data_IF_710854481295
#
_entry.id   IF_710854481295
#
_cell.length_a   1.000
_cell.length_b   1.000
_cell.length_c   1.000
_cell.angle_alpha   90.00
_cell.angle_beta   90.00
_cell.angle_gamma   90.00
#
_symmetry.space_group_name_H-M   'P 1'
#
loop_
_entity.id
_entity.type
_entity.pdbx_description
1 polymer ?
2 non-polymer ?
3 water ?
#
# COMPACT_ATOMS: atom_id res chain seq x y z
N UNK A 2 18.67 13.86 1.36
CA UNK A 2 19.59 14.92 1.79
C UNK A 2 19.58 15.05 3.32
N UNK A 3 18.50 14.59 3.94
CA UNK A 3 18.41 14.65 5.40
C UNK A 3 19.45 13.74 6.04
N UNK A 4 19.51 12.48 5.59
CA UNK A 4 20.47 11.54 6.15
C UNK A 4 21.90 11.94 5.82
N UNK A 5 22.12 12.56 4.66
CA UNK A 5 23.47 12.95 4.27
C UNK A 5 23.99 14.04 5.21
N UNK A 6 23.16 15.05 5.48
CA UNK A 6 23.59 16.16 6.32
C UNK A 6 23.86 15.72 7.75
N UNK A 7 23.11 14.73 8.25
CA UNK A 7 23.37 14.21 9.59
C UNK A 7 24.72 13.50 9.65
N UNK A 8 25.06 12.75 8.61
CA UNK A 8 26.37 12.10 8.57
C UNK A 8 27.49 13.13 8.56
N UNK A 9 27.31 14.25 7.84
CA UNK A 9 28.34 15.29 7.84
C UNK A 9 28.59 15.79 9.25
N UNK A 10 27.50 16.04 9.99
CA UNK A 10 27.62 16.51 11.36
C UNK A 10 28.43 15.53 12.21
N UNK A 11 28.18 14.22 12.05
CA UNK A 11 28.90 13.23 12.84
C UNK A 11 30.38 13.18 12.45
N UNK A 12 30.67 13.18 11.14
CA UNK A 12 32.07 13.15 10.70
C UNK A 12 32.82 14.39 11.15
N UNK A 13 32.20 15.56 10.98
CA UNK A 13 32.85 16.80 11.39
C UNK A 13 33.14 16.79 12.89
N UNK A 14 32.19 16.30 13.69
CA UNK A 14 32.40 16.18 15.13
C UNK A 14 33.62 15.33 15.45
N UNK A 15 33.83 14.26 14.68
CA UNK A 15 35.05 13.46 14.77
C UNK A 15 36.24 14.16 14.14
N UNK A 16 36.00 15.13 13.26
CA UNK A 16 37.08 15.74 12.51
C UNK A 16 37.67 14.86 11.44
N UNK A 17 36.88 13.92 10.91
CA UNK A 17 37.38 12.95 9.95
C UNK A 17 36.60 12.99 8.65
N UNK A 18 37.20 12.39 7.62
CA UNK A 18 36.44 12.10 6.42
C UNK A 18 35.33 11.11 6.78
N UNK A 19 34.41 10.89 5.85
CA UNK A 19 33.42 9.84 6.04
C UNK A 19 34.12 8.49 6.19
N UNK A 20 33.65 7.69 7.14
CA UNK A 20 34.15 6.33 7.28
C UNK A 20 33.47 5.40 6.26
N UNK A 21 34.06 4.22 6.08
CA UNK A 21 33.45 3.21 5.22
C UNK A 21 32.07 2.82 5.73
N UNK A 22 31.92 2.76 7.05
CA UNK A 22 30.61 2.49 7.65
C UNK A 22 29.61 3.59 7.32
N UNK A 23 30.03 4.86 7.40
CA UNK A 23 29.07 5.90 7.08
C UNK A 23 28.73 5.90 5.60
N UNK A 24 29.69 5.56 4.75
CA UNK A 24 29.42 5.51 3.32
C UNK A 24 28.49 4.35 2.97
N UNK A 25 28.67 3.19 3.60
CA UNK A 25 27.77 2.07 3.34
C UNK A 25 26.37 2.38 3.86
N UNK A 26 26.29 3.00 5.04
CA UNK A 26 25.00 3.42 5.58
C UNK A 26 24.26 4.34 4.61
N UNK A 27 24.95 5.35 4.08
CA UNK A 27 24.29 6.28 3.16
C UNK A 27 23.95 5.60 1.84
N UNK A 28 24.80 4.67 1.42
CA UNK A 28 24.52 3.94 0.20
C UNK A 28 23.25 3.11 0.35
N UNK A 29 23.02 2.56 1.54
CA UNK A 29 21.82 1.77 1.76
C UNK A 29 20.57 2.65 1.78
N UNK A 30 20.71 3.91 2.20
CA UNK A 30 19.61 4.86 2.12
C UNK A 30 19.21 5.08 0.67
N UNK A 31 20.19 5.22 -0.22
CA UNK A 31 19.86 5.42 -1.63
C UNK A 31 19.27 4.15 -2.23
N UNK A 32 19.80 2.99 -1.84
CA UNK A 32 19.26 1.73 -2.34
C UNK A 32 17.82 1.54 -1.86
N UNK A 33 17.54 1.84 -0.59
CA UNK A 33 16.19 1.69 -0.05
C UNK A 33 15.21 2.63 -0.74
N UNK A 34 15.64 3.87 -0.97
CA UNK A 34 14.81 4.78 -1.74
C UNK A 34 14.48 4.23 -3.11
N UNK A 35 15.46 3.63 -3.79
CA UNK A 35 15.18 3.13 -5.13
C UNK A 35 14.21 1.95 -5.08
N UNK A 36 14.38 1.05 -4.09
CA UNK A 36 13.48 -0.09 -3.96
C UNK A 36 12.06 0.37 -3.65
N UNK A 37 11.93 1.38 -2.78
CA UNK A 37 10.63 1.95 -2.46
C UNK A 37 9.95 2.51 -3.70
N UNK A 38 10.71 3.20 -4.56
CA UNK A 38 10.12 3.71 -5.79
C UNK A 38 9.69 2.59 -6.73
N UNK A 39 10.44 1.49 -6.79
CA UNK A 39 10.00 0.33 -7.58
C UNK A 39 8.66 -0.20 -7.07
N UNK A 40 8.48 -0.23 -5.74
CA UNK A 40 7.25 -0.76 -5.17
C UNK A 40 6.07 0.14 -5.50
N UNK A 41 6.26 1.46 -5.35
CA UNK A 41 5.23 2.43 -5.71
C UNK A 41 4.95 2.39 -7.21
N UNK A 42 6.00 2.28 -8.02
CA UNK A 42 5.83 2.19 -9.46
C UNK A 42 5.07 0.92 -9.84
N UNK A 43 5.45 -0.22 -9.26
CA UNK A 43 4.79 -1.47 -9.62
C UNK A 43 3.33 -1.49 -9.18
N UNK A 44 3.03 -0.95 -7.99
CA UNK A 44 1.65 -0.90 -7.51
C UNK A 44 0.82 0.11 -8.30
N UNK A 45 1.40 1.28 -8.59
CA UNK A 45 0.71 2.30 -9.38
C UNK A 45 0.42 1.81 -10.79
N UNK A 46 1.45 1.27 -11.45
CA UNK A 46 1.28 0.86 -12.83
C UNK A 46 0.27 -0.28 -12.95
N UNK A 47 0.17 -1.14 -11.94
CA UNK A 47 -0.72 -2.28 -11.99
C UNK A 47 -1.98 -2.09 -11.14
N UNK A 48 -2.35 -0.84 -10.88
CA UNK A 48 -3.41 -0.56 -9.92
C UNK A 48 -4.72 -1.26 -10.31
N UNK A 49 -5.08 -1.23 -11.60
CA UNK A 49 -6.34 -1.82 -12.06
C UNK A 49 -6.34 -3.34 -11.88
N UNK A 50 -5.18 -3.98 -12.08
CA UNK A 50 -5.10 -5.42 -11.90
C UNK A 50 -5.20 -5.79 -10.43
N UNK A 51 -4.55 -5.01 -9.56
CA UNK A 51 -4.64 -5.26 -8.13
C UNK A 51 -6.08 -5.16 -7.66
N UNK A 52 -6.78 -4.10 -8.09
CA UNK A 52 -8.20 -3.95 -7.76
C UNK A 52 -9.01 -5.12 -8.32
N UNK A 53 -8.80 -5.47 -9.60
CA UNK A 53 -9.67 -6.47 -10.23
C UNK A 53 -9.47 -7.86 -9.61
N UNK A 54 -8.21 -8.26 -9.42
CA UNK A 54 -7.93 -9.55 -8.80
C UNK A 54 -8.56 -9.65 -7.42
N UNK A 55 -8.42 -8.60 -6.61
CA UNK A 55 -9.02 -8.63 -5.28
C UNK A 55 -10.54 -8.72 -5.36
N UNK A 56 -11.15 -7.89 -6.22
CA UNK A 56 -12.60 -7.88 -6.31
C UNK A 56 -13.12 -9.23 -6.77
N UNK A 57 -12.44 -9.84 -7.74
CA UNK A 57 -12.84 -11.16 -8.22
C UNK A 57 -12.79 -12.17 -7.09
N UNK A 58 -11.74 -12.11 -6.28
CA UNK A 58 -11.61 -13.05 -5.18
C UNK A 58 -12.68 -12.78 -4.12
N UNK A 59 -12.97 -11.51 -3.86
CA UNK A 59 -13.96 -11.16 -2.85
C UNK A 59 -15.35 -11.60 -3.28
N UNK A 60 -15.73 -11.29 -4.53
CA UNK A 60 -17.07 -11.63 -5.00
C UNK A 60 -17.26 -13.14 -5.11
N UNK A 61 -16.23 -13.87 -5.53
CA UNK A 61 -16.35 -15.33 -5.61
C UNK A 61 -16.53 -15.94 -4.22
N UNK A 62 -15.90 -15.34 -3.21
CA UNK A 62 -15.95 -15.81 -1.84
C UNK A 62 -17.25 -15.39 -1.16
N UNK A 63 -17.74 -14.20 -1.48
CA UNK A 63 -18.93 -13.63 -0.87
C UNK A 63 -19.90 -13.29 -1.99
N UNK A 64 -20.49 -14.31 -2.64
CA UNK A 64 -21.35 -14.04 -3.81
C UNK A 64 -22.60 -13.24 -3.48
N UNK A 65 -23.06 -13.31 -2.23
CA UNK A 65 -24.21 -12.52 -1.81
C UNK A 65 -24.02 -11.04 -2.09
N UNK A 66 -22.76 -10.58 -2.12
CA UNK A 66 -22.51 -9.15 -2.32
C UNK A 66 -23.00 -8.70 -3.69
N UNK A 67 -22.97 -9.59 -4.68
CA UNK A 67 -23.37 -9.27 -6.05
C UNK A 67 -24.57 -10.11 -6.52
N UNK A 68 -25.31 -10.74 -5.57
CA UNK A 68 -26.63 -11.34 -5.79
C UNK A 68 -27.70 -10.34 -5.39
N UNK A 69 -28.97 -10.56 -5.75
CA UNK A 69 -30.00 -9.57 -5.40
C UNK A 69 -30.08 -9.35 -3.89
N UNK A 70 -30.28 -8.09 -3.50
CA UNK A 70 -30.20 -7.70 -2.12
C UNK A 70 -28.81 -7.35 -1.63
N UNK A 71 -27.77 -7.69 -2.39
CA UNK A 71 -26.39 -7.45 -1.98
C UNK A 71 -26.00 -5.99 -2.11
N UNK A 72 -24.99 -5.55 -1.37
CA UNK A 72 -24.62 -4.14 -1.35
C UNK A 72 -23.87 -3.75 -2.61
N UNK A 73 -23.37 -4.76 -3.32
CA UNK A 73 -22.64 -4.52 -4.57
C UNK A 73 -23.38 -5.09 -5.78
N UNK A 74 -24.67 -5.33 -5.61
CA UNK A 74 -25.52 -5.82 -6.68
C UNK A 74 -25.83 -4.71 -7.69
N UNK A 75 -25.91 -5.11 -8.97
CA UNK A 75 -25.98 -4.27 -10.18
C UNK A 75 -24.60 -3.69 -10.47
N UNK A 76 -24.30 -3.45 -11.76
CA UNK A 76 -22.97 -2.97 -12.13
C UNK A 76 -22.69 -1.59 -11.56
N UNK A 77 -23.72 -0.75 -11.38
CA UNK A 77 -23.50 0.60 -10.86
C UNK A 77 -22.93 0.55 -9.45
N UNK A 78 -23.54 -0.26 -8.58
CA UNK A 78 -22.99 -0.51 -7.25
C UNK A 78 -21.64 -1.21 -7.33
N UNK A 79 -21.53 -2.21 -8.21
CA UNK A 79 -20.25 -2.91 -8.38
C UNK A 79 -19.14 -1.93 -8.75
N UNK A 80 -19.43 -1.00 -9.67
CA UNK A 80 -18.42 -0.05 -10.13
C UNK A 80 -17.98 0.88 -9.00
N UNK A 81 -18.92 1.29 -8.15
CA UNK A 81 -18.56 2.16 -7.03
C UNK A 81 -17.71 1.40 -6.02
N UNK A 82 -17.97 0.10 -5.85
CA UNK A 82 -17.12 -0.75 -5.03
C UNK A 82 -15.70 -0.80 -5.56
N UNK A 83 -15.53 -1.05 -6.87
CA UNK A 83 -14.20 -1.04 -7.46
C UNK A 83 -13.54 0.33 -7.29
N UNK A 84 -14.32 1.40 -7.41
CA UNK A 84 -13.75 2.73 -7.24
C UNK A 84 -13.23 2.93 -5.82
N UNK A 85 -13.95 2.42 -4.82
CA UNK A 85 -13.51 2.52 -3.43
C UNK A 85 -12.18 1.81 -3.23
N UNK A 86 -12.09 0.56 -3.69
CA UNK A 86 -10.82 -0.16 -3.60
C UNK A 86 -9.69 0.60 -4.29
N UNK A 87 -9.96 1.16 -5.48
CA UNK A 87 -8.94 2.00 -6.10
C UNK A 87 -8.51 3.15 -5.20
N UNK A 88 -9.45 3.81 -4.51
CA UNK A 88 -9.09 4.94 -3.66
C UNK A 88 -8.16 4.48 -2.54
N UNK A 89 -8.55 3.41 -1.84
CA UNK A 89 -7.75 2.90 -0.73
C UNK A 89 -6.37 2.47 -1.22
N UNK A 90 -6.31 1.77 -2.36
CA UNK A 90 -5.01 1.41 -2.93
C UNK A 90 -4.17 2.64 -3.20
N UNK A 91 -4.79 3.69 -3.74
CA UNK A 91 -4.08 4.94 -3.99
C UNK A 91 -3.41 5.45 -2.72
N UNK A 92 -4.16 5.50 -1.60
CA UNK A 92 -3.56 6.04 -0.37
C UNK A 92 -2.55 5.07 0.23
N UNK A 93 -2.68 3.77 -0.05
CA UNK A 93 -1.61 2.86 0.36
C UNK A 93 -0.32 3.14 -0.41
N UNK A 94 -0.42 3.50 -1.71
CA UNK A 94 0.81 3.86 -2.40
C UNK A 94 1.38 5.17 -1.88
N UNK A 95 0.52 6.12 -1.47
CA UNK A 95 1.02 7.34 -0.85
C UNK A 95 1.83 7.02 0.41
N UNK A 96 1.27 6.16 1.28
CA UNK A 96 1.98 5.74 2.49
C UNK A 96 3.30 5.06 2.16
N UNK A 97 3.30 4.20 1.13
CA UNK A 97 4.52 3.52 0.73
C UNK A 97 5.55 4.52 0.23
N UNK A 98 5.12 5.50 -0.56
CA UNK A 98 6.06 6.51 -1.03
C UNK A 98 6.62 7.33 0.12
N UNK A 99 5.76 7.76 1.06
CA UNK A 99 6.21 8.62 2.15
C UNK A 99 6.94 7.87 3.26
N UNK A 100 6.72 6.57 3.41
CA UNK A 100 7.31 5.85 4.52
C UNK A 100 6.54 5.93 5.83
N UNK A 101 5.34 6.51 5.83
CA UNK A 101 4.53 6.54 7.03
C UNK A 101 3.06 6.64 6.63
N UNK A 102 2.18 6.51 7.63
CA UNK A 102 0.75 6.43 7.38
C UNK A 102 0.03 7.74 7.66
N UNK A 103 0.74 8.86 7.68
CA UNK A 103 0.13 10.10 8.13
C UNK A 103 -0.96 10.57 7.16
N UNK A 104 -0.68 10.59 5.85
CA UNK A 104 -1.70 10.97 4.86
C UNK A 104 -2.77 9.89 4.75
N UNK A 105 -2.36 8.62 4.74
CA UNK A 105 -3.33 7.53 4.68
C UNK A 105 -4.36 7.65 5.80
N UNK A 106 -3.88 7.94 7.01
CA UNK A 106 -4.77 8.15 8.16
C UNK A 106 -5.62 9.40 8.00
N UNK A 107 -4.97 10.55 7.82
CA UNK A 107 -5.70 11.82 7.87
C UNK A 107 -6.67 11.98 6.71
N UNK A 108 -6.29 11.51 5.52
CA UNK A 108 -7.10 11.77 4.33
C UNK A 108 -8.02 10.63 3.95
N UNK A 109 -7.71 9.40 4.34
CA UNK A 109 -8.49 8.27 3.85
C UNK A 109 -9.18 7.52 4.97
N UNK A 110 -8.44 7.03 5.97
CA UNK A 110 -8.99 6.12 6.98
C UNK A 110 -9.79 6.82 8.07
N UNK A 111 -9.43 8.04 8.47
CA UNK A 111 -10.13 8.71 9.56
C UNK A 111 -11.59 8.98 9.17
N UNK A 112 -12.53 8.37 9.89
CA UNK A 112 -13.94 8.58 9.61
C UNK A 112 -14.53 7.73 8.51
N UNK A 113 -13.73 6.89 7.86
CA UNK A 113 -14.21 6.13 6.72
C UNK A 113 -15.23 5.09 7.16
N UNK A 114 -15.03 4.50 8.33
CA UNK A 114 -15.99 3.54 8.86
C UNK A 114 -17.36 4.19 8.99
N UNK A 115 -17.38 5.47 9.36
CA UNK A 115 -18.63 6.19 9.56
C UNK A 115 -19.28 6.58 8.24
N UNK A 116 -18.50 6.82 7.18
CA UNK A 116 -19.09 6.99 5.86
C UNK A 116 -19.79 5.71 5.42
N UNK A 117 -19.11 4.57 5.60
CA UNK A 117 -19.68 3.28 5.19
C UNK A 117 -20.95 2.95 5.96
N UNK A 118 -20.98 3.25 7.27
CA UNK A 118 -22.20 3.06 8.06
C UNK A 118 -23.32 3.98 7.58
N UNK A 119 -23.00 5.22 7.21
CA UNK A 119 -24.03 6.11 6.67
C UNK A 119 -24.63 5.54 5.39
N UNK A 120 -23.87 4.72 4.68
CA UNK A 120 -24.27 4.19 3.39
C UNK A 120 -24.77 2.77 3.47
N UNK A 121 -24.56 2.09 4.59
CA UNK A 121 -24.81 0.66 4.66
C UNK A 121 -23.80 -0.22 3.94
N UNK A 122 -22.64 0.30 3.55
CA UNK A 122 -21.61 -0.56 2.94
C UNK A 122 -21.03 -1.46 4.03
N UNK A 123 -20.99 -2.77 3.84
CA UNK A 123 -20.47 -3.65 4.90
C UNK A 123 -18.97 -3.49 5.04
N UNK A 124 -18.53 -2.74 6.05
CA UNK A 124 -17.10 -2.48 6.22
C UNK A 124 -16.26 -3.74 6.32
N UNK A 125 -16.80 -4.79 6.93
CA UNK A 125 -16.02 -6.02 7.06
C UNK A 125 -15.73 -6.69 5.73
N UNK A 126 -16.61 -6.48 4.74
CA UNK A 126 -16.32 -6.95 3.39
C UNK A 126 -15.35 -6.01 2.66
N UNK A 127 -15.41 -4.70 2.93
CA UNK A 127 -14.35 -3.81 2.45
C UNK A 127 -13.00 -4.28 2.99
N UNK A 128 -12.95 -4.65 4.28
CA UNK A 128 -11.69 -5.11 4.87
C UNK A 128 -11.16 -6.34 4.15
N UNK A 129 -12.04 -7.30 3.84
CA UNK A 129 -11.60 -8.47 3.08
C UNK A 129 -11.05 -8.06 1.71
N UNK A 130 -11.74 -7.15 1.01
CA UNK A 130 -11.24 -6.67 -0.27
C UNK A 130 -9.88 -5.99 -0.15
N UNK A 131 -9.68 -5.22 0.91
CA UNK A 131 -8.38 -4.58 1.11
C UNK A 131 -7.30 -5.63 1.36
N UNK A 132 -7.62 -6.65 2.16
CA UNK A 132 -6.64 -7.70 2.44
C UNK A 132 -6.30 -8.50 1.19
N UNK A 133 -7.24 -8.60 0.24
CA UNK A 133 -6.93 -9.29 -1.00
C UNK A 133 -6.12 -8.40 -1.94
N UNK A 134 -6.37 -7.09 -1.92
CA UNK A 134 -5.50 -6.16 -2.64
C UNK A 134 -4.07 -6.27 -2.12
N UNK A 135 -3.93 -6.41 -0.80
CA UNK A 135 -2.60 -6.58 -0.23
C UNK A 135 -1.85 -7.71 -0.93
N UNK A 136 -2.48 -8.90 -1.01
CA UNK A 136 -1.80 -10.07 -1.55
C UNK A 136 -1.52 -9.92 -3.04
N UNK A 137 -2.43 -9.28 -3.78
CA UNK A 137 -2.17 -9.04 -5.19
C UNK A 137 -1.04 -8.02 -5.36
N UNK A 138 -1.06 -6.95 -4.55
CA UNK A 138 -0.02 -5.93 -4.64
C UNK A 138 1.35 -6.50 -4.33
N UNK A 139 1.43 -7.34 -3.29
CA UNK A 139 2.72 -7.86 -2.88
C UNK A 139 3.27 -8.83 -3.92
N UNK A 140 2.41 -9.65 -4.54
CA UNK A 140 2.89 -10.54 -5.60
C UNK A 140 3.50 -9.74 -6.75
N UNK A 141 2.92 -8.59 -7.07
CA UNK A 141 3.45 -7.69 -8.09
C UNK A 141 4.74 -7.01 -7.62
N UNK A 142 4.76 -6.52 -6.38
CA UNK A 142 5.97 -5.89 -5.85
C UNK A 142 7.13 -6.88 -5.80
N UNK A 143 6.86 -8.12 -5.37
CA UNK A 143 7.90 -9.14 -5.22
C UNK A 143 8.28 -9.90 -6.48
N UNK A 144 7.69 -9.62 -7.62
CA UNK A 144 8.07 -10.34 -8.84
C UNK A 144 9.51 -10.03 -9.25
N UNK A 145 10.39 -11.03 -9.36
CA UNK A 145 11.82 -10.76 -9.63
C UNK A 145 12.15 -10.48 -11.09
N UNK A 146 11.24 -10.73 -12.02
CA UNK A 146 11.53 -10.46 -13.42
C UNK A 146 11.45 -8.96 -13.69
N UNK A 147 12.35 -8.49 -14.56
CA UNK A 147 12.30 -7.12 -15.02
C UNK A 147 12.95 -6.13 -14.09
N UNK A 148 13.71 -6.60 -13.10
CA UNK A 148 14.25 -5.71 -12.08
C UNK A 148 15.54 -6.30 -11.52
N UNK A 149 16.42 -5.43 -11.02
CA UNK A 149 17.63 -5.89 -10.34
C UNK A 149 17.29 -6.73 -9.12
N UNK A 150 17.85 -7.95 -9.07
CA UNK A 150 17.58 -8.86 -7.97
C UNK A 150 18.11 -8.30 -6.65
N UNK A 151 17.33 -8.51 -5.59
CA UNK A 151 17.72 -8.08 -4.26
C UNK A 151 16.60 -8.35 -3.27
N UNK A 152 16.86 -7.97 -2.02
CA UNK A 152 15.93 -8.22 -0.92
C UNK A 152 15.01 -7.02 -0.74
N UNK A 153 13.70 -7.27 -0.83
CA UNK A 153 12.70 -6.25 -0.56
C UNK A 153 11.80 -6.61 0.62
N UNK A 154 12.25 -7.52 1.49
CA UNK A 154 11.37 -8.10 2.49
C UNK A 154 10.93 -7.07 3.52
N UNK A 155 11.83 -6.18 3.95
CA UNK A 155 11.44 -5.18 4.95
C UNK A 155 10.45 -4.19 4.36
N UNK A 156 10.64 -3.85 3.09
CA UNK A 156 9.71 -2.97 2.40
C UNK A 156 8.34 -3.64 2.25
N UNK A 157 8.32 -4.92 1.86
CA UNK A 157 7.06 -5.65 1.70
C UNK A 157 6.32 -5.74 3.03
N UNK A 158 7.05 -5.96 4.13
CA UNK A 158 6.41 -5.96 5.45
C UNK A 158 5.80 -4.60 5.75
N UNK A 159 6.52 -3.52 5.45
CA UNK A 159 5.97 -2.19 5.68
C UNK A 159 4.73 -1.95 4.82
N UNK A 160 4.75 -2.41 3.57
CA UNK A 160 3.57 -2.26 2.72
C UNK A 160 2.40 -3.05 3.29
N UNK A 161 2.64 -4.30 3.70
CA UNK A 161 1.58 -5.09 4.32
C UNK A 161 0.99 -4.37 5.53
N UNK A 162 1.83 -3.68 6.31
CA UNK A 162 1.31 -2.97 7.48
C UNK A 162 0.34 -1.88 7.06
N UNK A 163 0.59 -1.21 5.92
CA UNK A 163 -0.33 -0.16 5.49
C UNK A 163 -1.67 -0.74 5.07
N UNK A 164 -1.63 -1.86 4.33
CA UNK A 164 -2.87 -2.52 3.92
C UNK A 164 -3.63 -3.03 5.14
N UNK A 165 -2.92 -3.59 6.12
CA UNK A 165 -3.59 -4.14 7.29
C UNK A 165 -4.20 -3.04 8.14
N UNK A 166 -3.49 -1.92 8.27
CA UNK A 166 -4.04 -0.77 8.97
C UNK A 166 -5.32 -0.27 8.30
N UNK A 167 -5.33 -0.22 6.96
CA UNK A 167 -6.51 0.26 6.26
C UNK A 167 -7.67 -0.71 6.42
N UNK A 168 -7.40 -2.01 6.31
CA UNK A 168 -8.45 -3.01 6.51
C UNK A 168 -9.00 -2.93 7.93
N UNK A 169 -8.10 -2.91 8.93
CA UNK A 169 -8.56 -2.85 10.31
C UNK A 169 -9.29 -1.55 10.61
N UNK A 170 -9.04 -0.51 9.83
CA UNK A 170 -9.72 0.76 10.08
C UNK A 170 -11.18 0.74 9.66
N UNK A 171 -11.58 -0.16 8.75
CA UNK A 171 -12.96 -0.17 8.26
C UNK A 171 -13.75 -1.38 8.70
N UNK A 172 -13.11 -2.48 9.08
CA UNK A 172 -13.80 -3.68 9.52
C UNK A 172 -15.00 -3.33 10.41
X LIG B 1 -20.16 4.49 -2.34
X LIG B 1 -17.86 4.93 -1.32
X LIG B 1 -19.25 5.27 -1.76
X LIG B 1 -19.46 6.75 -1.45
X LIG B 1 -18.24 7.28 -0.82
X LIG B 1 -17.25 6.15 -0.76
X LIG B 1 -18.11 8.74 -0.36
X LIG B 1 -20.77 7.53 -1.75
X LIG B 1 -20.55 8.49 -2.94
X LIG B 1 -20.06 7.75 -4.19
X LIG B 1 -19.15 8.25 -4.92
X LIG B 1 -20.56 6.63 -4.50
X LIG B 1 -15.81 6.05 -0.22
X LIG B 1 -15.16 8.52 -0.57
X LIG B 1 -14.94 7.07 -0.17
X LIG B 1 -13.53 6.97 0.30
X LIG B 1 -12.89 8.24 0.23
X LIG B 1 -13.85 9.27 -0.31
X LIG B 1 -12.86 5.67 0.80
X LIG B 1 -11.41 8.44 0.69
X LIG B 1 -10.85 9.78 0.16
X LIG B 1 -13.68 10.43 -0.51
X LIG B 1 -19.87 -2.16 -1.42
X LIG B 1 -19.73 -3.47 -1.20
X LIG B 1 -18.21 -3.81 -1.20
X LIG B 1 -17.50 -2.42 -1.27
X LIG B 1 -18.50 -1.45 -1.62
X LIG B 1 -17.90 -4.54 0.04
X LIG B 1 -16.34 -2.49 -2.31
X LIG B 1 -15.20 -3.41 -1.80
X LIG B 1 -20.62 -4.22 -1.01
X LIG B 1 -18.32 -0.12 -1.85
X LIG B 1 -19.13 2.35 -2.02
X LIG B 1 -19.36 0.99 -2.23
X LIG B 1 -20.64 0.83 -2.84
X LIG B 1 -21.18 2.07 -3.00
X LIG B 1 -20.27 2.94 -2.50
X LIG B 1 -21.40 -0.45 -3.30
X LIG B 1 -22.54 2.53 -3.58
X LIG B 1 -23.49 2.62 -2.35
X LIG B 1 -24.91 2.33 -2.87
X LIG B 1 -25.18 2.52 -4.09
X LIG B 1 -25.79 1.89 -2.08
X LIG C 1 17.46 -1.13 -8.17
X LIG C 1 15.47 0.41 -8.71
X LIG C 1 16.92 0.01 -8.59
X LIG C 1 17.75 1.18 -9.12
X LIG C 1 16.85 2.26 -9.53
X LIG C 1 15.45 1.78 -9.28
X LIG C 1 17.28 3.63 -10.11
X LIG C 1 19.30 1.22 -9.21
X LIG C 1 19.73 0.83 -10.65
X LIG C 1 19.15 -0.56 -11.03
X LIG C 1 19.59 -1.59 -10.44
X LIG C 1 18.26 -0.65 -11.93
X LIG C 1 14.17 2.56 -9.53
X LIG C 1 14.79 3.30 -11.95
X LIG C 1 13.91 3.15 -10.70
X LIG C 1 12.62 3.79 -11.01
X LIG C 1 12.63 4.33 -12.34
X LIG C 1 13.96 4.07 -13.00
X LIG C 1 11.47 3.83 -9.98
X LIG C 1 11.45 5.07 -13.01
X LIG C 1 10.79 4.07 -14.00
X LIG C 1 14.32 4.37 -14.09
X LIG C 1 14.39 -6.23 -6.66
X LIG C 1 13.93 -7.43 -6.25
X LIG C 1 12.54 -7.20 -5.59
X LIG C 1 12.20 -5.70 -5.87
X LIG C 1 13.42 -5.07 -6.28
X LIG C 1 11.57 -8.10 -6.25
X LIG C 1 11.72 -5.06 -4.53
X LIG C 1 10.55 -4.09 -4.80
X LIG C 1 14.47 -8.48 -6.41
X LIG C 1 13.80 -3.77 -6.12
X LIG C 1 15.61 -2.28 -7.31
X LIG C 1 15.25 -3.28 -6.42
X LIG C 1 16.42 -3.78 -5.82
X LIG C 1 17.48 -3.12 -6.31
X LIG C 1 16.97 -2.22 -7.18
X LIG C 1 16.55 -4.90 -4.76
X LIG C 1 18.99 -3.26 -5.99
X LIG C 1 19.19 -2.28 -4.81
X LIG C 1 20.57 -2.62 -4.21
X LIG C 1 20.64 -3.33 -3.16
X LIG C 1 21.59 -2.18 -4.82
#
# INVERSE_FOLDING_TARGET
>A
MLDAFAKVVSQADTKGEFLSSAQLDALSNVVKDGSKRLDAVNRMTSNASTIVANAARSLFEEQPQLIQPGGNAYTNRRMAACLRDMEIILRYVTYATLAGDSSVLDDRCLNGLRETYQALGVPGGSVAAGVAKMKDAAIAIVNDPNGITKGDCSALVSEIASYFDRAAAAVA
>B hetero
1 CYC CHA NA C1A C2A C3A C4A CMA CAA CBA CGA O1A O2A CHB NB C1B C2B C3B C4B CMB CAB CBB OB NC C1C C2C C3C C4C CMC CAC CBC OC CHD ND C1D C2D C3D C4D CMD CAD CBD CGD O1D O2D
>C hetero
1 CYC CHA NA C1A C2A C3A C4A CMA CAA CBA CGA O1A O2A CHB NB C1B C2B C3B C4B CMB CAB CBB OB NC C1C C2C C3C C4C CMC CAC CBC OC CHD ND C1D C2D C3D C4D CMD CAD CBD CGD O1D O2D
#
